data_IF_293870482042
#
_entry.id   IF_293870482042
#
_cell.length_a   1.000
_cell.length_b   1.000
_cell.length_c   1.000
_cell.angle_alpha   90.00
_cell.angle_beta   90.00
_cell.angle_gamma   90.00
#
_symmetry.space_group_name_H-M   'P 1'
#
loop_
_entity.id
_entity.type
_entity.pdbx_description
1 polymer ?
#
# COMPACT_ATOMS: atom_id res chain seq x y z
N UNK A 1 11.04 -60.23 -14.61
CA UNK A 1 9.64 -59.92 -15.48
C UNK A 1 8.33 -59.60 -14.78
N UNK A 2 8.19 -58.22 -14.99
CA UNK A 2 7.15 -57.22 -14.21
C UNK A 2 6.16 -56.98 -14.53
N UNK A 3 5.07 -56.33 -14.02
CA UNK A 3 3.73 -55.48 -14.36
C UNK A 3 2.38 -56.24 -14.22
N UNK A 4 1.82 -55.48 -13.08
CA UNK A 4 0.53 -55.05 -12.80
C UNK A 4 -0.96 -54.69 -13.67
N UNK A 5 -1.75 -55.10 -13.00
CA UNK A 5 -3.24 -54.66 -12.94
C UNK A 5 -3.66 -54.13 -14.28
N UNK A 6 -5.32 -54.58 -14.93
CA UNK A 6 -6.03 -53.51 -15.60
C UNK A 6 -7.72 -54.72 -15.40
N UNK A 7 -8.99 -53.54 -14.99
CA UNK A 7 -10.16 -53.29 -15.54
C UNK A 7 -11.27 -54.06 -16.03
N UNK A 8 -12.35 -54.14 -15.64
CA UNK A 8 -13.70 -53.33 -16.05
C UNK A 8 -15.05 -53.40 -15.76
N UNK A 9 -15.30 -52.48 -15.52
CA UNK A 9 -17.17 -51.75 -15.75
C UNK A 9 -18.26 -53.08 -15.40
N UNK A 10 -19.59 -52.44 -14.86
CA UNK A 10 -20.58 -51.51 -15.23
C UNK A 10 -21.20 -51.26 -14.25
N UNK A 11 -21.91 -49.62 -14.36
CA UNK A 11 -22.95 -49.44 -14.62
C UNK A 11 -24.39 -49.15 -13.28
N UNK A 12 -24.64 -48.66 -12.96
CA UNK A 12 -26.18 -47.75 -13.01
C UNK A 12 -26.81 -46.66 -11.99
N UNK A 13 -27.34 -45.74 -12.68
CA UNK A 13 -28.15 -44.76 -11.97
C UNK A 13 -27.77 -43.11 -11.54
N UNK A 14 -27.44 -42.54 -12.67
CA UNK A 14 -27.57 -41.12 -12.26
C UNK A 14 -29.60 -40.65 -11.91
N UNK A 15 -29.08 -40.09 -10.73
CA UNK A 15 -30.63 -38.67 -10.34
C UNK A 15 -29.65 -37.53 -10.01
N UNK A 16 -29.73 -36.90 -10.38
CA UNK A 16 -29.29 -35.67 -10.23
C UNK A 16 -30.82 -34.85 -9.54
N UNK A 17 -30.40 -34.16 -8.25
CA UNK A 17 -30.87 -33.81 -7.71
C UNK A 17 -30.22 -32.30 -7.36
N UNK A 18 -30.55 -31.40 -8.66
CA UNK A 18 -29.84 -29.53 -8.43
C UNK A 18 -30.56 -29.23 -7.71
N UNK A 19 -30.33 -29.00 -6.17
CA UNK A 19 -30.79 -27.94 -5.22
C UNK A 19 -29.50 -26.64 -5.92
N UNK A 20 -30.65 -25.41 -6.07
CA UNK A 20 -29.58 -24.30 -6.42
C UNK A 20 -29.69 -23.44 -5.23
N UNK A 21 -27.97 -22.84 -4.85
CA UNK A 21 -27.90 -22.09 -4.15
C UNK A 21 -27.90 -21.46 -3.30
N UNK A 22 -27.30 -22.71 -2.03
CA UNK A 22 -26.70 -22.07 -0.52
C UNK A 22 -25.40 -22.81 -0.88
N UNK A 23 -24.00 -22.05 -1.54
CA UNK A 23 -22.80 -22.33 -1.18
C UNK A 23 -22.82 -21.70 -0.05
N UNK A 24 -23.08 -22.11 1.27
CA UNK A 24 -22.73 -21.46 2.82
C UNK A 24 -21.03 -21.44 2.30
N UNK A 25 -20.60 -21.05 2.02
CA UNK A 25 -18.71 -20.80 2.40
C UNK A 25 -18.83 -20.07 4.03
N UNK A 26 -18.74 -21.34 5.17
CA UNK A 26 -18.73 -20.73 6.16
C UNK A 26 -16.67 -21.27 6.07
N UNK A 27 -16.17 -20.45 5.19
CA UNK A 27 -14.46 -20.08 5.34
C UNK A 27 -14.61 -19.41 6.09
N UNK A 28 -14.51 -20.33 7.52
CA UNK A 28 -13.89 -19.44 9.09
C UNK A 28 -11.90 -19.74 8.25
N UNK A 29 -12.01 -18.72 7.58
CA UNK A 29 -9.96 -18.37 7.63
C UNK A 29 -10.24 -17.50 8.60
N UNK A 30 -10.31 -17.40 9.91
CA UNK A 30 -9.78 -16.77 11.22
C UNK A 30 -8.00 -16.45 11.14
N UNK A 31 -7.03 -17.20 10.13
CA UNK A 31 -5.86 -16.83 9.78
C UNK A 31 -5.60 -16.05 8.18
N UNK A 32 -6.21 -15.73 8.38
CA UNK A 32 -5.49 -14.40 7.08
C UNK A 32 -5.20 -13.11 7.90
N UNK A 33 -4.12 -13.87 7.68
CA UNK A 33 -2.74 -12.74 8.21
C UNK A 33 -3.04 -11.33 7.34
N UNK A 34 -3.63 -10.02 8.05
CA UNK A 34 -3.93 -8.95 7.31
C UNK A 34 -2.66 -8.39 7.63
N UNK A 35 -2.44 -7.50 6.17
CA UNK A 35 -1.15 -6.82 5.43
C UNK A 35 -1.56 -5.37 5.92
N UNK A 36 -0.22 -4.93 6.23
CA UNK A 36 -0.18 -3.14 5.83
C UNK A 36 0.37 -3.12 4.76
N UNK A 37 -0.06 -1.67 3.74
CA UNK A 37 1.09 -1.24 2.74
C UNK A 37 1.28 0.04 3.05
N UNK A 38 2.49 0.63 2.55
CA UNK A 38 3.07 1.94 2.39
C UNK A 38 3.50 1.97 0.99
N UNK A 39 3.18 3.56 0.46
CA UNK A 39 4.08 3.54 -0.60
C UNK A 39 4.35 5.02 -0.62
N UNK A 40 5.89 4.87 -1.14
CA UNK A 40 6.84 5.20 -0.74
C UNK A 40 7.06 6.21 -2.07
N UNK A 41 7.12 7.55 -2.69
CA UNK A 41 7.73 8.44 -3.79
C UNK A 41 8.81 8.48 -3.52
N UNK A 42 9.37 8.21 -4.93
CA UNK A 42 10.87 8.38 -4.23
C UNK A 42 11.65 9.19 -5.77
N UNK A 43 12.18 10.76 -5.50
CA UNK A 43 12.53 11.19 -6.38
C UNK A 43 14.10 11.38 -6.41
N UNK A 44 14.76 10.86 -6.76
CA UNK A 44 16.77 10.90 -7.05
C UNK A 44 16.88 11.97 -7.12
N UNK A 45 16.29 13.03 -7.42
CA UNK A 45 16.44 14.61 -7.26
C UNK A 45 17.15 14.86 -6.07
N UNK A 46 16.49 14.35 -4.86
CA UNK A 46 16.56 14.54 -3.40
C UNK A 46 15.68 14.67 -2.63
N UNK A 47 14.17 14.24 -3.04
CA UNK A 47 12.79 14.18 -2.29
C UNK A 47 12.15 12.80 -1.84
N UNK A 48 11.89 12.49 -1.05
CA UNK A 48 11.03 11.43 -0.68
C UNK A 48 10.04 11.69 0.11
N UNK A 49 8.85 10.82 -0.60
CA UNK A 49 7.42 11.38 0.28
C UNK A 49 7.14 10.31 0.52
N UNK A 50 6.30 9.75 1.69
CA UNK A 50 5.75 8.93 2.23
C UNK A 50 4.61 9.22 3.00
N UNK A 51 3.10 8.93 2.31
CA UNK A 51 2.01 9.19 3.25
C UNK A 51 1.92 10.37 3.51
N UNK A 52 2.33 11.32 2.71
CA UNK A 52 2.15 12.93 2.62
C UNK A 52 3.44 13.34 3.52
N UNK A 53 4.28 12.86 4.31
CA UNK A 53 5.59 13.60 4.78
C UNK A 53 6.46 13.37 4.08
N UNK A 54 7.39 14.51 3.87
CA UNK A 54 8.49 14.67 2.77
C UNK A 54 9.47 14.82 3.92
N UNK A 55 10.46 13.96 3.21
CA UNK A 55 12.25 13.85 3.46
C UNK A 55 13.02 14.46 2.10
N UNK A 56 13.64 15.53 2.47
CA UNK A 56 15.06 15.95 1.45
C UNK A 56 15.78 15.49 1.59
N UNK A 57 16.56 15.64 0.71
CA UNK A 57 18.23 15.57 1.04
C UNK A 57 18.69 16.39 1.65
N UNK A 58 19.88 16.06 2.62
CA UNK A 58 21.01 17.02 3.05
C UNK A 58 22.50 17.03 2.36
N UNK A 59 23.43 17.21 3.04
CA UNK A 59 24.77 16.99 1.95
C UNK A 59 24.90 16.09 2.20
N UNK A 60 24.49 14.80 1.59
CA UNK A 60 24.99 13.47 0.63
C UNK A 60 24.57 13.22 -0.33
N UNK A 61 25.29 12.18 -0.87
CA UNK A 61 24.92 11.52 -2.42
C UNK A 61 23.43 11.21 -2.29
N UNK A 62 22.59 11.51 -3.48
CA UNK A 62 21.25 11.10 -4.30
C UNK A 62 21.27 9.34 -4.04
N UNK A 63 21.95 8.53 -4.04
CA UNK A 63 22.22 7.05 -3.81
C UNK A 63 22.38 6.62 -2.10
N UNK A 64 22.96 7.35 -1.53
CA UNK A 64 23.37 7.42 -0.11
C UNK A 64 21.73 7.30 1.01
N UNK A 65 21.40 8.90 0.25
CA UNK A 65 19.98 9.02 0.94
C UNK A 65 18.96 8.59 0.47
N UNK A 66 18.74 7.38 -0.64
CA UNK A 66 17.44 6.66 -1.44
C UNK A 66 17.83 5.08 -0.41
N UNK A 67 18.86 5.09 -0.22
CA UNK A 67 19.38 3.51 0.38
C UNK A 67 19.09 3.77 2.00
N UNK A 68 19.99 4.96 2.90
CA UNK A 68 19.41 5.06 4.15
C UNK A 68 17.83 5.39 4.06
N UNK A 69 16.98 5.79 3.56
CA UNK A 69 15.38 5.47 3.66
C UNK A 69 15.10 4.73 3.33
N UNK A 70 15.78 3.81 2.58
CA UNK A 70 14.81 1.91 2.48
C UNK A 70 15.55 1.23 3.12
N UNK A 71 16.72 1.47 3.77
CA UNK A 71 17.09 0.44 5.00
C UNK A 71 16.67 0.69 6.29
N UNK A 72 15.80 2.35 6.30
CA UNK A 72 15.08 2.54 7.45
C UNK A 72 13.76 1.47 7.49
N UNK A 73 13.06 1.58 6.34
CA UNK A 73 11.60 0.93 6.23
C UNK A 73 11.61 -0.94 6.15
N UNK A 74 13.84 -1.08 5.99
CA UNK A 74 13.57 -2.63 6.13
C UNK A 74 13.70 -2.80 7.48
N UNK A 75 14.34 -2.18 9.01
CA UNK A 75 14.59 -2.06 9.90
C UNK A 75 13.17 -1.81 10.52
N UNK A 76 11.90 -1.54 10.14
CA UNK A 76 10.92 -1.40 10.37
C UNK A 76 10.22 -2.37 9.97
N UNK A 77 10.68 -4.00 9.36
CA UNK A 77 10.14 -4.70 8.72
C UNK A 77 9.23 -4.74 7.80
N UNK A 78 9.47 -3.58 6.97
CA UNK A 78 8.72 -3.22 5.60
C UNK A 78 9.17 -3.82 4.44
N UNK A 79 8.86 -4.71 3.49
CA UNK A 79 9.56 -5.62 2.32
C UNK A 79 8.97 -4.93 1.26
N UNK A 80 10.02 -4.37 0.28
CA UNK A 80 9.71 -4.28 -0.92
C UNK A 80 8.92 -5.33 -1.95
N UNK A 81 7.84 -5.02 -2.33
CA UNK A 81 7.12 -5.49 -3.25
C UNK A 81 6.69 -4.70 -4.33
N UNK A 82 6.79 -3.90 -4.98
CA UNK A 82 6.52 -3.27 -6.32
C UNK A 82 7.42 -2.11 -6.41
N UNK A 83 7.51 -1.66 -7.81
CA UNK A 83 8.05 -0.28 -8.33
C UNK A 83 7.63 0.01 -9.41
N UNK A 84 6.76 1.28 -9.41
CA UNK A 84 6.15 1.49 -10.51
C UNK A 84 6.86 2.47 -10.87
N UNK A 85 8.15 3.04 -12.04
CA UNK A 85 8.64 3.98 -12.59
C UNK A 85 7.52 5.00 -13.50
N UNK A 86 7.46 6.90 -12.62
CA UNK A 86 6.88 7.79 -13.06
C UNK A 86 7.81 8.24 -14.63
N UNK A 87 9.20 8.71 -14.10
CA UNK A 87 10.21 9.09 -15.12
C UNK A 87 11.59 8.24 -14.59
N UNK A 88 12.07 8.88 -15.33
CA UNK A 88 14.16 8.56 -15.19
C UNK A 88 14.39 9.13 -13.82
N UNK A 89 14.30 9.90 -13.31
CA UNK A 89 14.34 9.90 -11.59
C UNK A 89 13.61 9.69 -10.77
N UNK A 90 12.31 9.46 -11.00
CA UNK A 90 11.37 8.79 -10.09
C UNK A 90 10.67 7.70 -9.92
N UNK A 91 9.99 7.29 -9.12
CA UNK A 91 8.75 5.71 -9.24
C UNK A 91 8.34 6.13 -7.48
N UNK A 92 7.08 5.58 -8.13
CA UNK A 92 6.36 4.64 -6.31
C UNK A 92 7.05 3.32 -5.94
N UNK A 93 7.20 3.05 -4.57
CA UNK A 93 8.02 2.00 -4.21
C UNK A 93 7.06 1.82 -3.26
N UNK A 94 6.20 0.18 -3.66
CA UNK A 94 5.31 -0.37 -2.60
C UNK A 94 5.89 -1.49 -1.57
N UNK A 95 5.74 -1.17 -0.39
CA UNK A 95 6.01 -1.82 0.43
C UNK A 95 4.65 -2.63 1.15
N UNK A 96 4.84 -3.73 1.80
CA UNK A 96 4.08 -4.63 2.68
C UNK A 96 4.53 -4.65 4.45
N UNK A 97 3.91 -4.99 4.92
CA UNK A 97 4.35 -5.62 6.18
C UNK A 97 3.16 -6.41 6.65
N UNK A 98 3.08 -7.52 8.18
CA UNK A 98 2.25 -8.13 8.71
C UNK A 98 1.37 -6.72 9.63
N UNK A 99 0.45 -6.29 8.96
CA UNK A 99 -0.39 -5.80 9.58
C UNK A 99 -0.40 -5.72 11.89
N UNK A 100 0.36 -4.48 12.39
CA UNK A 100 0.32 -4.90 13.62
C UNK A 100 -1.30 -3.30 13.83
N UNK A 101 -1.08 -3.45 15.49
CA UNK A 101 -2.47 -2.79 15.92
C UNK A 101 -2.24 -1.50 15.73
N UNK A 102 -1.16 -0.54 15.70
CA UNK A 102 -1.30 0.81 15.31
C UNK A 102 -1.50 1.10 13.79
N UNK A 103 -1.19 0.23 12.90
CA UNK A 103 -2.02 0.55 11.21
C UNK A 103 -3.30 0.75 10.85
N UNK A 104 -4.59 0.17 12.28
CA UNK A 104 -5.63 0.61 11.98
C UNK A 104 -6.07 1.49 12.78
N UNK A 105 -4.73 2.70 12.96
CA UNK A 105 -5.67 3.67 13.54
C UNK A 105 -5.82 4.51 12.71
N UNK A 106 -7.44 4.98 12.85
CA UNK A 106 -8.46 6.09 11.31
C UNK A 106 -7.11 7.21 11.78
N UNK A 107 -6.67 7.41 9.94
CA UNK A 107 -6.01 8.51 9.95
C UNK A 107 -6.40 9.71 10.49
N UNK A 108 -6.02 10.53 11.87
CA UNK A 108 -6.34 11.74 12.05
C UNK A 108 -6.14 12.50 10.80
N UNK A 109 -7.80 13.54 10.98
CA UNK A 109 -8.47 14.33 9.54
C UNK A 109 -7.02 15.54 9.49
N UNK A 110 -6.29 15.40 7.93
CA UNK A 110 -5.79 16.78 8.04
C UNK A 110 -5.86 17.65 8.30
N UNK A 111 -4.95 18.20 9.25
CA UNK A 111 -5.45 19.62 9.83
C UNK A 111 -4.94 20.65 8.74
N UNK A 112 -6.36 21.18 8.02
CA UNK A 112 -6.45 22.06 7.44
C UNK A 112 -5.69 23.12 7.55
N UNK A 113 -4.67 23.43 6.84
CA UNK A 113 -3.80 24.53 6.62
C UNK A 113 -4.76 25.91 6.42
N UNK A 114 -4.74 26.87 7.47
CA UNK A 114 -5.49 28.17 7.68
C UNK A 114 -4.67 29.20 6.65
N UNK A 115 -5.28 29.31 5.89
CA UNK A 115 -4.88 30.31 4.60
C UNK A 115 -5.26 31.55 5.65
N UNK A 116 -4.68 32.60 5.99
CA UNK A 116 -5.03 33.20 6.33
C UNK A 116 -5.18 34.42 5.45
N UNK A 117 -6.29 35.09 5.15
CA UNK A 117 -6.82 36.29 4.46
C UNK A 117 -6.08 37.36 4.28
N UNK A 118 -4.83 37.66 3.54
CA UNK A 118 -4.04 39.21 3.01
C UNK A 118 -5.21 40.41 3.00
N UNK A 119 -4.86 41.11 4.35
CA UNK A 119 -5.44 42.33 4.43
C UNK A 119 -5.15 43.33 3.71
N UNK A 120 -5.79 43.71 2.33
CA UNK A 120 -5.64 44.86 1.46
C UNK A 120 -6.12 46.06 1.99
N UNK A 121 -4.90 46.81 2.34
CA UNK A 121 -5.13 48.64 2.72
C UNK A 121 -5.39 49.16 1.66
N UNK A 122 -6.98 49.59 1.40
CA UNK A 122 -7.02 50.75 0.13
C UNK A 122 -7.35 51.97 0.85
N UNK A 123 -7.10 53.40 0.11
CA UNK A 123 -6.66 54.32 0.62
C UNK A 123 -8.15 54.95 1.28
N UNK A 124 -8.31 55.83 2.31
CA UNK A 124 -9.37 56.51 2.81
C UNK A 124 -9.46 57.75 2.24
N UNK A 125 -10.10 58.00 1.26
CA UNK A 125 -10.13 59.94 1.07
C UNK A 125 -10.94 60.81 1.54
N UNK A 126 -10.37 61.53 2.53
CA UNK A 126 -10.87 62.29 3.54
C UNK A 126 -11.64 63.55 2.43
N UNK A 127 -13.02 63.75 2.19
CA UNK A 127 -13.01 65.13 2.01
C UNK A 127 -14.11 65.78 3.04
N UNK A 128 -13.77 66.84 3.77
CA UNK A 128 -14.01 68.22 4.50
C UNK A 128 -13.49 69.19 4.84
#
# INVERSE_FOLDING_TARGET
MLTIESSETMYLGAQMALSRNAIRIVGRSNDMGQWAYKVVYIDYRGRISCEGLETLIGNERRSSFARRYMNGLGKEGWELVGIQPLTSNSAYYVFKRPAQESDYAEPAPPAASEATPTQGSGPTVETA
#
